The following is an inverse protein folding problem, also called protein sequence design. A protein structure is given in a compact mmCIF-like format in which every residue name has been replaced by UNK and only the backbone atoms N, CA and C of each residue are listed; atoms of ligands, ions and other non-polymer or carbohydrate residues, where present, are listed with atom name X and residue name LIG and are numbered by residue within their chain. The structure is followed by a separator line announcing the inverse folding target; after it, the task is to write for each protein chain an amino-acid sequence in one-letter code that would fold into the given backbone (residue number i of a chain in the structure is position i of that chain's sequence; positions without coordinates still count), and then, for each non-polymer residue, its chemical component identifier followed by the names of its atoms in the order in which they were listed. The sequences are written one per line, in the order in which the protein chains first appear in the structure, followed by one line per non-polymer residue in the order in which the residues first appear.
data_IF_978448928583
#
_entry.id   IF_978448928583
#
_cell.length_a   1.000
_cell.length_b   1.000
_cell.length_c   1.000
_cell.angle_alpha   90.00
_cell.angle_beta   90.00
_cell.angle_gamma   90.00
#
_symmetry.space_group_name_H-M   'P 1'
#
loop_
_entity.id
_entity.type
_entity.pdbx_description
1 polymer ?
#
# COMPACT_ATOMS: atom_id res chain seq x y z
N UNK A 1 8.48 4.78 31.36
CA UNK A 1 9.61 4.20 31.57
C UNK A 1 10.90 4.61 32.01
N UNK A 2 11.30 4.40 32.87
CA UNK A 2 12.97 4.55 33.59
C UNK A 2 13.90 4.12 32.69
N UNK A 3 14.37 5.27 32.29
CA UNK A 3 16.03 5.26 31.32
C UNK A 3 16.43 4.24 31.52
N UNK A 4 16.76 3.04 30.78
CA UNK A 4 17.93 1.72 30.87
C UNK A 4 19.09 2.66 31.69
N UNK A 5 19.60 2.01 33.06
CA UNK A 5 20.96 2.97 33.42
C UNK A 5 21.86 2.56 32.62
N UNK A 6 22.71 3.72 31.63
CA UNK A 6 23.86 3.48 30.77
C UNK A 6 24.93 2.80 31.95
N UNK A 7 25.24 1.60 31.22
CA UNK A 7 26.48 1.28 31.52
C UNK A 7 27.51 1.80 31.22
N UNK A 8 28.12 1.98 32.38
CA UNK A 8 30.10 2.63 31.84
C UNK A 8 30.56 1.48 31.35
N UNK A 9 30.48 -0.18 30.35
CA UNK A 9 31.17 -0.90 29.75
C UNK A 9 30.73 -0.77 28.00
N UNK A 10 29.87 0.73 27.69
CA UNK A 10 29.64 0.90 26.91
C UNK A 10 30.65 2.24 26.11
N UNK A 11 31.17 2.48 27.46
CA UNK A 11 32.65 3.55 26.95
C UNK A 11 33.52 2.86 27.00
N UNK A 12 33.85 1.38 27.35
CA UNK A 12 35.01 0.57 27.14
C UNK A 12 36.42 1.21 27.44
N UNK A 13 37.32 1.50 26.88
CA UNK A 13 38.54 1.88 27.01
C UNK A 13 38.87 3.43 26.38
N UNK A 14 37.60 4.36 26.50
CA UNK A 14 37.85 5.55 26.01
C UNK A 14 38.44 6.56 26.55
N UNK A 15 38.26 6.48 28.28
CA UNK A 15 39.29 7.96 28.94
C UNK A 15 40.48 7.10 28.77
N UNK A 16 40.71 5.85 28.13
CA UNK A 16 42.43 5.57 28.08
C UNK A 16 42.69 6.08 26.52
N UNK A 17 42.10 5.55 26.01
CA UNK A 17 42.57 5.89 24.59
C UNK A 17 42.33 7.59 24.72
N UNK A 18 41.79 8.42 25.20
CA UNK A 18 42.20 10.26 25.17
C UNK A 18 43.58 10.05 25.91
N UNK A 19 44.11 9.42 27.29
CA UNK A 19 44.78 9.99 27.51
C UNK A 19 46.05 9.42 26.39
N UNK A 20 46.53 7.96 25.95
CA UNK A 20 47.68 8.19 25.09
C UNK A 20 47.35 8.76 23.85
N UNK A 21 46.35 9.74 23.54
CA UNK A 21 46.46 10.65 22.71
C UNK A 21 46.80 11.41 22.73
N UNK A 22 46.82 12.37 24.10
CA UNK A 22 46.84 13.20 24.88
C UNK A 22 48.75 13.31 25.18
N UNK A 23 49.26 12.20 25.75
CA UNK A 23 50.16 12.02 25.53
C UNK A 23 51.69 11.97 24.22
N UNK A 24 50.46 11.39 23.45
CA UNK A 24 51.58 11.29 21.99
C UNK A 24 51.30 12.00 20.72
N UNK A 25 49.48 12.71 20.93
CA UNK A 25 49.47 13.74 20.06
C UNK A 25 48.67 12.43 18.58
N UNK A 26 49.25 11.53 18.41
CA UNK A 26 48.32 9.77 17.79
C UNK A 26 46.49 10.15 17.44
N UNK A 27 46.32 10.27 16.43
CA UNK A 27 44.78 9.77 15.99
C UNK A 27 44.78 8.01 16.50
N UNK A 28 43.16 8.19 16.84
CA UNK A 28 42.87 7.10 16.72
C UNK A 28 43.24 5.21 15.92
N UNK A 29 43.47 4.72 16.30
CA UNK A 29 43.63 3.37 15.32
C UNK A 29 42.50 3.03 14.41
N UNK A 30 42.36 2.23 13.39
CA UNK A 30 41.31 1.33 13.07
C UNK A 30 40.39 0.24 13.84
N UNK A 31 41.62 -0.29 14.56
CA UNK A 31 40.74 -1.10 15.45
C UNK A 31 40.38 -0.14 16.33
N UNK A 32 40.80 0.58 17.49
CA UNK A 32 39.75 1.20 18.40
C UNK A 32 38.75 2.35 17.40
N UNK A 33 38.48 2.52 16.82
CA UNK A 33 37.05 2.65 16.01
C UNK A 33 36.36 1.61 15.10
N UNK A 34 36.56 0.63 15.05
CA UNK A 34 36.29 -0.90 14.78
C UNK A 34 35.41 -1.00 16.29
N UNK A 35 35.98 -0.90 17.33
CA UNK A 35 35.35 -1.17 18.92
C UNK A 35 34.33 -0.26 18.93
N UNK A 36 34.65 1.24 18.70
CA UNK A 36 33.66 2.24 19.29
C UNK A 36 32.34 2.15 18.83
N UNK A 37 32.44 2.01 17.36
CA UNK A 37 31.23 0.76 16.24
C UNK A 37 30.42 -0.19 17.08
N UNK A 38 31.49 -0.94 17.55
CA UNK A 38 30.86 -2.41 18.36
C UNK A 38 30.22 -1.87 19.08
N UNK A 39 30.67 -0.92 20.35
CA UNK A 39 30.22 -0.44 21.41
C UNK A 39 28.65 0.55 20.90
N UNK A 40 28.76 1.52 19.53
CA UNK A 40 27.58 1.78 19.59
C UNK A 40 26.86 0.78 18.88
N UNK A 41 26.89 -0.30 18.71
CA UNK A 41 25.99 -0.97 18.31
C UNK A 41 25.57 -2.22 19.72
N UNK A 42 25.92 -2.24 20.17
CA UNK A 42 25.54 -2.94 21.38
C UNK A 42 24.58 -2.01 22.21
N UNK A 43 24.91 -0.75 22.05
CA UNK A 43 24.56 0.54 22.85
C UNK A 43 22.89 0.68 22.04
N UNK A 44 22.81 0.34 20.70
CA UNK A 44 21.57 0.23 20.28
C UNK A 44 20.48 -0.92 20.66
N UNK A 45 21.29 -2.10 20.43
CA UNK A 45 20.76 -3.57 20.92
C UNK A 45 19.83 -3.31 22.16
N UNK A 46 20.74 -2.81 23.16
CA UNK A 46 20.29 -2.36 24.60
C UNK A 46 18.93 -1.31 24.29
N UNK A 47 18.57 -0.70 23.41
CA UNK A 47 17.62 0.05 23.50
C UNK A 47 17.94 1.40 24.10
N UNK A 48 19.09 2.09 23.94
CA UNK A 48 19.53 3.32 24.64
C UNK A 48 19.69 4.31 24.18
N UNK A 49 19.46 5.96 23.96
CA UNK A 49 19.24 7.10 23.48
C UNK A 49 20.48 7.22 22.54
N UNK A 50 20.63 7.79 21.87
CA UNK A 50 21.82 8.24 20.98
C UNK A 50 22.74 9.61 21.97
N UNK A 51 21.47 10.30 21.91
CA UNK A 51 21.67 11.45 22.70
C UNK A 51 22.08 11.30 24.28
N UNK A 52 21.78 10.65 25.24
CA UNK A 52 22.48 10.18 26.33
C UNK A 52 23.46 9.80 26.09
N UNK A 53 24.02 8.75 25.70
CA UNK A 53 25.06 8.17 25.52
C UNK A 53 26.55 9.62 24.31
N UNK A 54 25.67 10.10 23.88
CA UNK A 54 26.54 11.34 23.56
C UNK A 54 27.17 12.19 24.72
N UNK A 55 25.92 12.49 25.21
CA UNK A 55 26.37 13.46 26.53
C UNK A 55 27.34 12.57 27.42
N UNK A 56 26.90 11.32 27.65
CA UNK A 56 28.50 10.28 28.76
C UNK A 56 29.38 10.72 28.22
N UNK A 57 29.52 10.37 26.57
CA UNK A 57 31.11 10.33 26.26
C UNK A 57 31.28 12.39 26.00
N UNK A 58 30.53 12.88 26.35
CA UNK A 58 31.11 14.59 26.45
C UNK A 58 31.37 14.66 28.04
N UNK A 59 30.80 13.75 28.94
CA UNK A 59 31.07 14.21 30.75
C UNK A 59 32.26 13.50 30.73
N UNK A 60 32.77 12.15 30.13
CA UNK A 60 33.67 11.65 30.41
C UNK A 60 35.19 12.23 30.09
N UNK A 61 35.11 12.71 28.97
CA UNK A 61 36.03 13.65 28.37
C UNK A 61 36.29 15.61 29.48
N UNK A 62 35.34 15.70 29.95
CA UNK A 62 35.58 16.59 31.02
C UNK A 62 36.01 16.23 32.01
N UNK A 63 35.61 15.25 32.54
CA UNK A 63 36.03 14.77 34.21
C UNK A 63 37.26 14.42 33.58
N UNK A 64 37.74 13.30 32.49
CA UNK A 64 39.08 13.19 32.25
C UNK A 64 40.00 13.88 31.57
N UNK A 65 39.38 15.37 31.67
CA UNK A 65 40.11 16.28 30.23
C UNK A 65 41.98 15.96 31.04
N UNK A 66 42.51 15.90 30.08
CA UNK A 66 44.48 15.54 30.21
C UNK A 66 44.68 17.02 30.72
N UNK A 67 44.94 17.22 31.91
CA UNK A 67 45.89 18.43 32.19
C UNK A 67 47.07 18.47 32.23
N UNK A 68 47.65 19.19 31.52
CA UNK A 68 49.04 19.23 30.41
C UNK A 68 49.48 20.37 31.25
N UNK A 69 50.68 20.69 31.47
CA UNK A 69 51.44 21.90 31.96
C UNK A 69 51.92 22.56 30.71
N UNK A 70 51.91 24.22 30.65
CA UNK A 70 52.49 24.74 28.93
C UNK A 70 53.60 24.83 28.46
N UNK A 71 53.77 23.70 27.32
CA UNK A 71 54.53 24.23 25.91
C UNK A 71 53.71 23.22 25.02
N UNK A 72 53.25 23.39 24.25
CA UNK A 72 52.27 22.41 23.36
C UNK A 72 51.17 21.83 23.40
N UNK A 73 50.35 22.67 24.39
CA UNK A 73 49.03 22.73 24.99
C UNK A 73 47.67 22.59 23.79
N UNK A 74 48.00 23.79 22.42
CA UNK A 74 47.21 24.15 21.73
C UNK A 74 47.11 22.66 20.57
N UNK A 75 48.32 22.03 20.24
CA UNK A 75 48.20 21.02 19.53
C UNK A 75 47.87 19.55 20.59
N UNK A 76 47.96 19.66 21.32
CA UNK A 76 47.31 18.83 22.58
C UNK A 76 45.97 18.64 22.44
N UNK A 77 45.45 19.95 22.57
CA UNK A 77 43.93 20.46 22.76
C UNK A 77 43.59 20.14 21.50
N UNK A 78 43.79 20.13 20.31
CA UNK A 78 43.39 19.84 19.23
C UNK A 78 43.48 18.48 18.85
N UNK A 79 44.63 17.68 19.41
CA UNK A 79 44.33 16.14 18.87
C UNK A 79 43.34 15.17 19.83
N UNK A 80 43.63 15.35 21.09
CA UNK A 80 42.06 15.05 21.64
C UNK A 80 40.83 15.30 21.42
N UNK A 81 40.87 16.70 20.98
CA UNK A 81 39.24 16.90 20.35
C UNK A 81 38.84 16.41 18.98
N UNK A 82 40.22 16.09 18.39
CA UNK A 82 40.03 15.30 17.15
C UNK A 82 39.51 13.93 17.84
N UNK A 83 40.39 13.05 18.51
CA UNK A 83 39.87 12.05 18.90
C UNK A 83 38.68 11.66 19.66
N UNK A 84 38.41 12.66 20.46
CA UNK A 84 36.81 12.57 20.92
C UNK A 84 35.86 12.63 19.59
N UNK A 85 36.29 13.42 18.51
CA UNK A 85 35.15 13.90 17.01
C UNK A 85 35.13 12.20 16.87
N UNK A 86 36.68 11.51 16.90
CA UNK A 86 36.57 10.53 15.65
C UNK A 86 36.30 9.05 16.35
N UNK A 87 35.83 9.09 17.86
CA UNK A 87 35.64 8.40 18.76
C UNK A 87 33.75 8.60 19.14
N UNK A 88 33.44 9.45 19.08
CA UNK A 88 31.62 9.92 18.97
C UNK A 88 31.44 9.77 17.69
N UNK A 89 31.62 10.17 16.57
CA UNK A 89 31.69 10.03 15.19
C UNK A 89 31.49 8.04 14.84
N UNK A 90 32.36 7.80 15.18
CA UNK A 90 32.52 5.46 15.06
C UNK A 90 31.59 5.29 16.09
N UNK A 91 31.42 5.54 17.04
CA UNK A 91 30.29 4.93 18.06
C UNK A 91 28.93 5.37 17.23
N UNK A 92 28.25 6.85 16.89
CA UNK A 92 26.83 7.39 15.91
C UNK A 92 27.34 5.91 15.24
N UNK A 93 27.88 6.37 14.34
CA UNK A 93 27.79 5.15 12.75
C UNK A 93 27.34 4.10 13.18
N UNK A 94 28.13 3.44 14.23
CA UNK A 94 28.06 1.64 14.86
C UNK A 94 26.29 1.90 15.41
N UNK A 95 25.87 2.50 16.19
CA UNK A 95 24.52 3.30 16.99
C UNK A 95 23.59 3.13 15.73
N UNK A 96 23.57 4.19 14.39
CA UNK A 96 22.97 4.22 13.62
C UNK A 96 22.56 3.01 12.62
N UNK A 97 23.60 2.53 12.45
CA UNK A 97 23.75 1.40 11.24
C UNK A 97 22.95 -0.16 11.94
N UNK A 98 22.94 0.02 13.30
CA UNK A 98 22.51 -1.17 13.84
C UNK A 98 20.61 -1.03 14.21
N UNK A 99 20.50 0.60 14.49
CA UNK A 99 19.34 1.11 14.48
C UNK A 99 18.83 0.55 12.98
N UNK A 100 19.23 1.33 11.78
CA UNK A 100 19.14 1.00 11.04
C UNK A 100 18.55 -0.31 10.77
N UNK A 101 19.29 -1.81 10.32
CA UNK A 101 19.02 -2.92 10.54
C UNK A 101 18.07 -3.46 10.94
N UNK A 102 18.32 -2.97 12.35
CA UNK A 102 16.69 -3.46 12.94
C UNK A 102 15.14 -2.61 12.68
N UNK A 103 14.84 -1.57 11.81
CA UNK A 103 14.09 -0.88 10.83
C UNK A 103 13.65 -2.17 10.13
N UNK A 104 14.56 -1.96 9.31
CA UNK A 104 14.75 -2.82 8.03
C UNK A 104 14.34 -3.97 8.31
N UNK A 105 14.71 -4.80 9.22
CA UNK A 105 14.23 -6.17 9.63
C UNK A 105 13.07 -6.39 9.74
N UNK A 106 12.75 -5.42 10.57
CA UNK A 106 11.15 -5.19 11.44
C UNK A 106 9.95 -5.58 10.03
N UNK A 107 10.62 -4.39 9.02
CA UNK A 107 9.69 -3.78 7.80
C UNK A 107 9.76 -5.14 6.79
N UNK A 108 10.64 -5.71 6.97
CA UNK A 108 10.80 -7.29 6.20
C UNK A 108 10.36 -8.58 6.74
N UNK A 109 10.04 -8.40 7.93
CA UNK A 109 9.19 -9.33 8.54
C UNK A 109 7.59 -9.20 8.40
N UNK A 110 7.06 -7.90 8.71
CA UNK A 110 6.09 -7.37 8.20
C UNK A 110 5.35 -7.79 7.01
N UNK A 111 6.24 -7.58 5.82
CA UNK A 111 6.10 -7.82 4.81
C UNK A 111 5.87 -9.05 4.65
N UNK A 112 7.15 -10.02 4.96
CA UNK A 112 6.78 -11.84 4.87
C UNK A 112 5.64 -11.30 5.58
N UNK A 113 5.03 -11.02 6.76
CA UNK A 113 3.71 -11.88 7.21
C UNK A 113 2.41 -11.35 6.26
N UNK A 114 3.02 -9.77 5.40
CA UNK A 114 1.36 -10.05 5.11
C UNK A 114 1.44 -10.76 3.49
N UNK A 115 2.45 -10.84 3.13
CA UNK A 115 2.53 -11.58 2.09
C UNK A 115 2.05 -13.48 2.50
N UNK A 116 2.51 -13.91 3.47
CA UNK A 116 1.74 -15.53 3.84
C UNK A 116 0.49 -15.25 4.00
N UNK A 117 0.23 -14.14 4.99
CA UNK A 117 -1.09 -13.87 5.65
C UNK A 117 -1.88 -14.05 3.78
N UNK A 118 -1.70 -13.03 2.70
CA UNK A 118 -2.59 -12.86 1.74
C UNK A 118 -2.85 -13.88 1.11
N UNK A 119 -1.69 -14.81 0.60
CA UNK A 119 -1.41 -16.42 -0.17
C UNK A 119 -1.79 -17.30 0.66
N UNK A 120 -1.86 -17.24 1.31
CA UNK A 120 -2.77 -18.59 2.52
C UNK A 120 -1.01 -19.58 2.83
N UNK A 121 -0.05 -19.06 2.64
CA UNK A 121 1.12 -19.87 2.20
C UNK A 121 1.56 -20.70 3.18
N UNK A 122 1.14 -20.24 5.14
CA UNK A 122 1.55 -20.41 6.00
C UNK A 122 0.08 -21.18 6.84
N UNK A 123 0.75 -21.78 8.06
CA UNK A 123 0.00 -22.50 8.82
C UNK A 123 -0.40 -21.24 9.80
N UNK A 124 -1.85 -21.84 10.16
CA UNK A 124 -2.72 -20.83 10.80
C UNK A 124 -2.24 -20.55 11.89
N UNK A 125 -1.67 -21.28 13.44
CA UNK A 125 -1.19 -21.23 14.22
C UNK A 125 0.03 -19.79 13.97
N UNK A 126 1.06 -20.24 13.50
CA UNK A 126 2.14 -19.34 13.26
C UNK A 126 1.73 -18.22 13.03
N UNK A 127 0.73 -17.70 11.71
CA UNK A 127 0.04 -16.67 11.33
C UNK A 127 -1.00 -16.04 12.64
N UNK A 128 -1.69 -16.69 13.36
CA UNK A 128 -2.05 -16.03 14.36
C UNK A 128 -1.12 -15.34 15.30
N UNK A 129 -0.20 -15.85 15.75
CA UNK A 129 1.21 -15.50 16.80
C UNK A 129 1.67 -14.59 16.04
N UNK A 130 2.00 -14.17 14.46
CA UNK A 130 2.71 -13.19 14.02
C UNK A 130 1.64 -11.87 13.81
N UNK A 131 0.55 -12.45 13.75
CA UNK A 131 -0.62 -11.29 13.77
C UNK A 131 -0.91 -10.56 14.73
N UNK A 132 -1.11 -11.20 16.21
CA UNK A 132 -0.70 -10.52 17.54
C UNK A 132 0.63 -9.52 17.72
N UNK A 133 1.59 -9.57 17.05
CA UNK A 133 2.85 -8.74 17.06
C UNK A 133 2.61 -7.59 16.24
N UNK A 134 2.12 -7.70 15.12
CA UNK A 134 1.55 -6.65 13.76
C UNK A 134 0.35 -6.43 14.01
N UNK A 135 0.22 -6.19 15.64
CA UNK A 135 -1.58 -5.55 16.03
C UNK A 135 -3.02 -6.26 15.65
N UNK A 136 -2.85 -7.37 14.23
CA UNK A 136 -3.69 -7.66 14.18
C UNK A 136 -4.19 -9.17 14.92
N UNK A 137 -5.95 -9.25 14.96
CA UNK A 137 -6.24 -10.24 15.55
C UNK A 137 -7.87 -10.96 14.78
N UNK A 138 -6.84 -11.88 14.40
CA UNK A 138 -7.70 -12.65 13.27
C UNK A 138 -8.87 -13.39 13.28
N UNK A 139 -8.96 -13.23 14.59
CA UNK A 139 -10.67 -14.18 14.91
C UNK A 139 -11.54 -12.89 15.17
N UNK A 140 -11.31 -11.48 14.39
CA UNK A 140 -12.17 -10.39 14.21
C UNK A 140 -12.38 -10.06 12.41
N UNK A 141 -13.37 -9.45 12.11
CA UNK A 141 -13.75 -9.11 10.82
C UNK A 141 -12.37 -8.14 10.81
N UNK A 142 -11.65 -8.26 9.38
CA UNK A 142 -10.77 -7.51 8.96
C UNK A 142 -11.04 -7.11 7.44
N UNK A 143 -11.15 -5.59 7.18
CA UNK A 143 -11.04 -5.38 5.65
C UNK A 143 -9.95 -4.81 5.24
N UNK A 144 -9.78 -5.04 3.63
CA UNK A 144 -8.54 -4.29 2.50
C UNK A 144 -8.79 -3.34 1.80
N UNK A 145 -7.89 -2.05 1.48
CA UNK A 145 -8.52 -1.35 0.45
C UNK A 145 -7.18 -1.59 0.01
N UNK A 146 -7.22 -1.24 -1.39
CA UNK A 146 -5.79 -1.89 -2.49
C UNK A 146 -6.27 -0.77 -3.26
N UNK A 147 -4.90 1.06 -3.40
CA UNK A 147 -4.96 1.67 -3.91
C UNK A 147 -4.10 0.80 -5.33
N UNK A 148 -4.74 1.65 -6.88
CA UNK A 148 -3.85 1.44 -7.97
C UNK A 148 -3.61 2.72 -8.56
N UNK A 149 -2.44 2.77 -8.73
CA UNK A 149 -2.01 4.22 -9.27
C UNK A 149 -1.82 4.59 -11.01
N UNK A 150 -1.45 5.19 -11.63
CA UNK A 150 -1.10 5.18 -12.72
C UNK A 150 0.17 4.30 -13.05
N UNK A 151 0.74 5.05 -11.68
CA UNK A 151 2.11 4.24 -12.19
C UNK A 151 2.52 3.31 -10.89
N UNK A 152 3.26 1.82 -11.13
CA UNK A 152 2.92 1.22 -10.04
C UNK A 152 3.65 1.73 -8.59
N UNK A 153 3.20 1.70 -7.33
CA UNK A 153 3.49 2.11 -6.39
C UNK A 153 5.05 0.68 -6.06
N UNK A 154 6.26 1.59 -5.57
CA UNK A 154 7.32 1.32 -4.94
C UNK A 154 7.68 1.27 -3.24
N UNK A 155 7.84 0.76 -3.05
CA UNK A 155 8.15 0.20 -1.07
C UNK A 155 8.94 2.36 -0.78
N UNK A 156 9.82 2.83 -2.04
CA UNK A 156 10.70 3.92 -1.77
C UNK A 156 9.96 5.35 -2.06
N UNK A 157 9.33 5.03 -3.06
CA UNK A 157 8.25 5.79 -3.31
C UNK A 157 7.64 7.16 -2.05
N UNK A 158 7.43 8.29 -2.68
CA UNK A 158 7.39 9.29 -1.79
C UNK A 158 5.31 9.04 -1.55
N UNK A 159 4.66 8.28 -2.13
CA UNK A 159 3.35 7.99 -2.10
C UNK A 159 2.98 7.19 -0.46
N UNK A 160 3.57 5.97 -0.90
CA UNK A 160 3.29 5.06 0.42
C UNK A 160 3.40 5.47 1.69
N UNK A 161 4.97 6.54 1.86
CA UNK A 161 5.65 7.16 2.96
C UNK A 161 4.59 8.39 3.50
N UNK A 162 4.19 8.85 2.63
CA UNK A 162 2.78 9.90 2.81
C UNK A 162 1.36 9.54 3.52
N UNK A 163 1.09 8.34 2.77
CA UNK A 163 0.26 8.01 2.90
C UNK A 163 -0.09 6.63 4.36
N UNK A 164 1.54 6.51 5.03
CA UNK A 164 1.85 6.33 5.92
C UNK A 164 1.61 7.11 7.22
N UNK A 165 2.42 7.89 7.00
CA UNK A 165 2.57 9.24 8.30
C UNK A 165 1.17 9.53 8.07
N UNK A 166 0.01 10.17 7.20
CA UNK A 166 -1.31 10.15 7.09
C UNK A 166 -2.17 9.21 8.20
N UNK A 167 -1.90 8.17 8.02
CA UNK A 167 -2.77 7.07 8.79
C UNK A 167 -2.30 6.84 10.15
N UNK A 168 -0.54 6.96 10.37
CA UNK A 168 -0.16 6.96 11.94
C UNK A 168 -0.36 8.33 12.60
N UNK A 169 -0.20 9.04 11.87
CA UNK A 169 -0.67 10.89 12.63
C UNK A 169 -2.73 10.54 12.96
N UNK A 170 -3.24 10.32 12.31
CA UNK A 170 -4.54 10.32 12.21
C UNK A 170 -5.45 8.89 13.02
N UNK A 171 -4.83 8.36 13.09
CA UNK A 171 -5.03 7.05 13.49
C UNK A 171 -4.09 6.27 14.67
N UNK A 172 -3.31 6.94 15.07
CA UNK A 172 -2.17 6.56 16.01
C UNK A 172 -2.56 5.74 17.21
N UNK A 173 -1.98 4.24 17.87
CA UNK A 173 -2.74 3.21 18.32
C UNK A 173 -3.74 2.59 17.63
N UNK A 174 -3.84 2.88 16.36
CA UNK A 174 -4.82 1.99 15.66
C UNK A 174 -3.83 0.46 15.23
N UNK A 175 -4.90 -0.74 14.98
CA UNK A 175 -4.17 -1.84 14.69
C UNK A 175 -4.07 -1.85 12.83
N UNK A 176 -3.50 -1.19 12.33
CA UNK A 176 -3.55 -0.73 10.60
C UNK A 176 -2.33 -1.22 9.88
N UNK A 177 -2.71 -2.27 8.59
CA UNK A 177 -0.90 -2.60 8.29
C UNK A 177 -1.37 -2.07 6.51
N UNK A 178 0.10 -1.80 6.70
CA UNK A 178 0.11 -0.50 5.11
C UNK A 178 1.51 -1.57 4.46
N UNK A 179 1.09 -1.93 3.09
CA UNK A 179 2.26 -2.49 2.47
C UNK A 179 2.14 -2.66 0.90
N UNK A 180 3.52 -2.02 0.38
CA UNK A 180 3.06 -2.01 -1.04
C UNK A 180 3.55 -3.40 -1.74
N UNK A 181 2.29 -4.21 -2.74
CA UNK A 181 2.27 -5.46 -3.15
C UNK A 181 1.69 -5.25 -4.92
N UNK A 182 2.34 -6.24 -5.78
CA UNK A 182 3.08 -5.81 -6.85
C UNK A 182 1.88 -4.59 -7.91
N UNK A 183 2.95 -3.66 -7.25
CA UNK A 183 2.13 -2.05 -8.13
C UNK A 183 1.52 -1.38 -7.03
N UNK A 184 0.65 -2.15 -6.45
CA UNK A 184 -0.22 -1.73 -5.68
C UNK A 184 -0.21 -1.37 -4.20
N UNK A 185 -0.90 0.00 -3.27
CA UNK A 185 -0.83 0.36 -2.27
C UNK A 185 -1.54 -0.62 -1.25
N UNK A 186 -1.26 -1.38 -0.43
CA UNK A 186 -2.18 -2.76 0.57
C UNK A 186 -2.67 -1.80 2.05
N UNK A 187 -3.85 -1.53 2.00
CA UNK A 187 -3.86 -1.06 3.79
C UNK A 187 -5.03 -2.05 3.99
N UNK A 188 -5.07 -2.64 4.89
CA UNK A 188 -5.72 -4.00 6.37
C UNK A 188 -5.94 -3.41 7.49
N UNK A 189 -7.32 -3.11 8.13
CA UNK A 189 -8.00 -2.38 9.06
C UNK A 189 -9.01 -3.57 9.61
N UNK A 190 -8.92 -3.41 11.24
CA UNK A 190 -10.61 -3.89 11.34
C UNK A 190 -11.66 -3.57 10.69
N UNK A 191 -12.35 -4.70 10.39
CA UNK A 191 -13.58 -4.49 9.84
C UNK A 191 -14.88 -3.01 10.78
N UNK A 192 -14.28 -3.21 12.27
CA UNK A 192 -15.45 -2.52 12.80
C UNK A 192 -15.18 -0.91 12.69
N UNK A 193 -13.59 -0.74 11.53
CA UNK A 193 -13.30 0.62 11.69
C UNK A 193 -13.49 0.97 9.90
N UNK A 194 -14.62 1.51 9.58
CA UNK A 194 -14.34 1.68 8.17
C UNK A 194 -14.44 3.16 7.74
N UNK A 195 -13.86 4.02 8.70
CA UNK A 195 -13.35 5.32 8.91
C UNK A 195 -11.60 4.97 8.48
N UNK A 196 -10.42 4.26 8.38
CA UNK A 196 -9.91 3.96 8.77
C UNK A 196 -9.61 3.74 6.74
N UNK A 197 -10.04 2.93 6.21
CA UNK A 197 -10.17 2.48 4.93
C UNK A 197 -10.59 3.50 4.09
N UNK A 198 -11.28 4.72 4.38
CA UNK A 198 -11.86 5.59 3.91
C UNK A 198 -11.09 6.79 3.88
N UNK A 199 -10.58 6.80 4.86
CA UNK A 199 -9.03 7.59 5.31
C UNK A 199 -7.72 7.51 4.22
N UNK A 200 -7.48 6.42 4.42
CA UNK A 200 -6.53 5.80 3.30
C UNK A 200 -6.81 6.19 2.07
N UNK A 201 -7.93 5.30 1.28
CA UNK A 201 -8.63 5.87 0.06
C UNK A 201 -8.52 7.31 -0.55
N UNK A 202 -8.80 8.08 0.59
CA UNK A 202 -8.66 9.77 0.50
C UNK A 202 -7.71 9.94 0.14
N UNK A 203 -6.36 9.85 0.62
CA UNK A 203 -4.85 9.92 0.89
C UNK A 203 -4.31 9.27 -0.59
N UNK A 204 -4.38 8.00 -0.77
CA UNK A 204 -3.80 7.77 -1.83
C UNK A 204 -4.40 7.81 -2.97
N UNK A 205 -5.22 8.63 -3.78
CA UNK A 205 -5.82 9.23 -4.09
C UNK A 205 -5.75 10.56 -4.92
N UNK A 206 -5.34 11.43 -3.55
CA UNK A 206 -4.96 12.07 -3.15
C UNK A 206 -3.40 12.62 -3.51
N UNK A 207 -2.58 11.07 -3.34
CA UNK A 207 -1.52 11.28 -3.59
C UNK A 207 -1.05 10.93 -4.89
N UNK A 208 -1.76 10.40 -6.05
CA UNK A 208 -1.24 10.04 -7.41
C UNK A 208 -1.96 10.94 -8.71
N UNK A 209 -3.05 11.76 -7.90
CA UNK A 209 -3.70 12.27 -9.40
C UNK A 209 -4.75 11.63 -10.29
N UNK A 210 -5.12 10.29 -10.03
CA UNK A 210 -5.75 9.83 -11.05
C UNK A 210 -6.34 8.22 -10.73
N UNK A 211 -5.14 8.00 -9.42
CA UNK A 211 -5.69 6.25 -9.04
C UNK A 211 -6.80 6.21 -8.66
N UNK A 212 -6.99 4.85 -8.50
CA UNK A 212 -8.03 4.11 -7.80
C UNK A 212 -8.26 3.64 -6.90
N UNK A 213 -9.23 3.22 -5.73
CA UNK A 213 -9.08 2.46 -4.35
C UNK A 213 -9.90 1.82 -4.23
N UNK A 214 -9.62 0.17 -4.07
CA UNK A 214 -11.06 -0.42 -4.37
C UNK A 214 -10.32 -1.07 -2.66
N UNK A 215 -12.09 -1.03 -1.76
CA UNK A 215 -12.55 -1.68 -0.61
C UNK A 215 -13.24 -2.72 -0.66
N UNK A 216 -12.64 -3.76 -0.54
CA UNK A 216 -13.01 -5.17 0.38
C UNK A 216 -13.64 -5.10 1.30
N UNK A 217 -15.19 -5.90 1.41
CA UNK A 217 -16.39 -5.89 2.71
C UNK A 217 -15.01 -6.85 4.31
N UNK A 218 -15.69 -6.04 5.08
CA UNK A 218 -15.61 -7.15 6.19
C UNK A 218 -15.05 -8.81 6.06
N UNK A 219 -14.52 -9.37 6.28
CA UNK A 219 -14.84 -11.16 6.66
C UNK A 219 -13.74 -11.42 7.71
N UNK A 220 -14.30 -12.05 8.49
CA UNK A 220 -14.04 -12.40 9.96
C UNK A 220 -13.01 -14.20 9.31
N UNK A 221 -12.00 -14.39 11.16
CA UNK A 221 -11.28 -15.22 10.62
C UNK A 221 -9.91 -15.26 10.06
N UNK A 222 -9.27 -16.17 10.34
CA UNK A 222 -7.59 -16.41 9.00
C UNK A 222 -7.79 -15.87 7.65
N UNK A 223 -8.92 -16.32 7.03
CA UNK A 223 -9.20 -16.26 5.73
C UNK A 223 -9.79 -14.92 5.65
N UNK A 224 -10.37 -13.88 6.30
CA UNK A 224 -10.95 -12.98 6.11
C UNK A 224 -9.98 -11.90 5.45
N UNK A 225 -9.18 -11.78 5.52
CA UNK A 225 -8.03 -10.78 5.18
C UNK A 225 -8.07 -10.97 3.73
N UNK A 226 -7.58 -12.21 3.05
CA UNK A 226 -7.47 -12.71 1.79
C UNK A 226 -8.74 -12.38 1.03
N UNK A 227 -10.09 -12.75 1.60
CA UNK A 227 -11.32 -12.83 0.85
C UNK A 227 -11.60 -11.18 0.57
N UNK A 228 -11.46 -10.47 1.75
CA UNK A 228 -11.64 -8.92 1.49
C UNK A 228 -10.45 -8.44 0.06
N UNK A 229 -8.65 -9.01 0.71
CA UNK A 229 -8.07 -8.21 -0.45
C UNK A 229 -8.49 -8.87 -2.03
N UNK A 230 -8.70 -10.10 -2.16
CA UNK A 230 -9.50 -10.52 -3.64
C UNK A 230 -10.83 -9.83 -3.98
N UNK A 231 -11.53 -9.63 -3.25
CA UNK A 231 -12.55 -8.74 -3.32
C UNK A 231 -12.38 -6.93 -3.83
N UNK A 232 -10.84 -6.89 -3.42
CA UNK A 232 -10.84 -5.72 -3.78
C UNK A 232 -10.05 -5.33 -4.92
N UNK A 233 -9.13 -6.54 -5.41
CA UNK A 233 -8.55 -6.68 -7.06
C UNK A 233 -9.69 -6.75 -7.62
N UNK A 234 -10.48 -7.54 -7.23
CA UNK A 234 -11.47 -7.93 -8.52
C UNK A 234 -12.27 -6.57 -8.41
N UNK A 235 -12.50 -5.58 -7.67
CA UNK A 235 -13.63 -4.17 -7.91
C UNK A 235 -12.55 -3.52 -8.54
N UNK A 236 -11.07 -3.67 -8.47
CA UNK A 236 -10.20 -2.86 -9.53
C UNK A 236 -10.21 -3.31 -11.20
N UNK A 237 -10.44 -4.87 -11.19
CA UNK A 237 -10.14 -5.17 -12.44
C UNK A 237 -11.62 -4.80 -13.04
N UNK A 238 -12.85 -4.83 -12.79
CA UNK A 238 -13.95 -5.16 -13.17
C UNK A 238 -14.30 -3.12 -13.08
N UNK A 239 -14.02 -2.21 -12.10
CA UNK A 239 -13.77 -0.68 -12.98
C UNK A 239 -13.17 -0.79 -14.12
N UNK A 240 -12.11 -0.95 -14.55
CA UNK A 240 -11.10 -0.96 -16.07
C UNK A 240 -12.31 -2.07 -16.84
N UNK A 241 -12.70 -3.00 -16.85
CA UNK A 241 -14.01 -3.46 -17.65
C UNK A 241 -15.06 -2.54 -18.21
N UNK A 242 -15.52 -2.48 -17.07
CA UNK A 242 -16.95 -1.35 -17.04
C UNK A 242 -16.54 0.15 -17.02
N UNK A 243 -15.01 0.50 -17.39
CA UNK A 243 -15.23 2.14 -17.27
C UNK A 243 -15.94 2.27 -16.07
N UNK A 244 -15.65 2.18 -15.00
CA UNK A 244 -15.97 3.05 -13.60
C UNK A 244 -15.00 3.79 -13.15
N UNK A 245 -15.03 5.28 -13.57
CA UNK A 245 -14.12 6.02 -12.98
C UNK A 245 -14.71 6.26 -11.46
N UNK A 246 -14.91 6.02 -10.68
CA UNK A 246 -15.46 6.25 -9.61
C UNK A 246 -14.03 6.31 -8.58
N UNK A 247 -13.42 7.67 -8.10
CA UNK A 247 -12.08 7.27 -7.25
C UNK A 247 -12.16 6.18 -6.32
N UNK A 248 -13.20 5.39 -5.47
CA UNK A 248 -12.99 4.85 -4.49
C UNK A 248 -14.28 4.11 -4.92
N UNK A 249 -13.82 2.80 -5.26
CA UNK A 249 -15.20 1.18 -5.32
C UNK A 249 -14.89 0.54 -4.04
N UNK A 250 -16.12 -0.01 -3.57
CA UNK A 250 -16.64 -0.26 -2.62
C UNK A 250 -17.06 -1.65 -3.51
N UNK A 251 -16.83 -2.97 -2.64
CA UNK A 251 -16.73 -4.12 -3.26
C UNK A 251 -18.00 -4.76 -3.08
N UNK A 252 -18.58 -4.24 -2.15
CA UNK A 252 -20.09 -4.15 -1.58
C UNK A 252 -21.22 -3.43 -2.63
N UNK A 253 -20.28 -2.49 -3.45
CA UNK A 253 -21.89 -1.77 -4.27
C UNK A 253 -21.50 -2.63 -5.32
N UNK A 254 -20.83 -3.70 -5.96
CA UNK A 254 -20.34 -4.22 -6.87
C UNK A 254 -20.85 -5.94 -7.29
N UNK A 255 -21.86 -5.90 -5.86
CA UNK A 255 -21.86 -7.45 -5.61
C UNK A 255 -22.46 -8.43 -6.62
N UNK A 256 -23.26 -7.35 -8.04
CA UNK A 256 -24.16 -7.99 -8.79
C UNK A 256 -22.95 -8.72 -9.88
N UNK A 257 -21.70 -8.35 -9.79
CA UNK A 257 -21.48 -8.29 -10.91
C UNK A 257 -20.50 -9.70 -11.07
N UNK A 258 -20.00 -10.26 -9.56
CA UNK A 258 -19.82 -11.66 -9.73
C UNK A 258 -21.08 -12.67 -9.26
N UNK A 259 -21.90 -12.10 -9.00
CA UNK A 259 -23.15 -12.79 -9.44
C UNK A 259 -23.69 -13.39 -11.42
N UNK A 260 -23.44 -12.69 -11.91
CA UNK A 260 -23.66 -12.61 -13.46
C UNK A 260 -22.67 -13.39 -13.87
N UNK A 261 -21.21 -13.06 -13.24
CA UNK A 261 -20.00 -13.95 -13.93
C UNK A 261 -19.84 -15.59 -13.37
N UNK A 262 -20.75 -15.48 -12.26
CA UNK A 262 -20.86 -16.90 -12.11
C UNK A 262 -21.05 -18.34 -12.55
N UNK A 263 -21.71 -17.88 -13.53
CA UNK A 263 -21.81 -18.67 -14.76
C UNK A 263 -21.38 -18.70 -16.01
N UNK A 264 -20.50 -18.14 -16.50
CA UNK A 264 -19.58 -17.67 -17.23
C UNK A 264 -20.12 -18.19 -18.76
N UNK A 265 -20.75 -19.53 -18.79
CA UNK A 265 -20.96 -20.17 -20.14
C UNK A 265 -22.21 -20.17 -20.30
N UNK A 266 -23.18 -19.72 -19.41
CA UNK A 266 -24.69 -18.94 -19.84
C UNK A 266 -24.63 -17.37 -19.32
N UNK A 267 -24.01 -16.65 -19.40
CA UNK A 267 -23.63 -15.37 -19.46
C UNK A 267 -23.37 -15.40 -20.83
N UNK A 268 -21.84 -16.40 -21.69
CA UNK A 268 -22.23 -16.29 -23.16
C UNK A 268 -23.28 -16.86 -23.73
N UNK A 269 -23.80 -17.85 -23.59
CA UNK A 269 -25.22 -17.86 -24.24
C UNK A 269 -25.55 -16.88 -24.27
N UNK A 270 -26.42 -16.22 -23.51
CA UNK A 270 -26.88 -14.89 -23.37
C UNK A 270 -26.51 -14.31 -24.05
N UNK A 271 -25.33 -14.18 -24.38
CA UNK A 271 -24.54 -12.52 -25.07
C UNK A 271 -24.44 -13.42 -26.68
N UNK A 272 -24.18 -14.64 -26.81
CA UNK A 272 -24.29 -14.49 -28.25
C UNK A 272 -26.07 -15.16 -28.77
N UNK A 273 -27.09 -15.23 -27.58
CA UNK A 273 -28.65 -15.39 -28.30
C UNK A 273 -29.08 -13.99 -28.75
N UNK A 274 -29.20 -13.24 -27.35
CA UNK A 274 -29.53 -11.62 -27.93
C UNK A 274 -28.38 -10.10 -28.54
N UNK A 275 -26.84 -10.27 -28.25
CA UNK A 275 -26.26 -9.61 -29.27
C UNK A 275 -25.30 -9.94 -30.47
N UNK A 276 -25.63 -11.54 -30.71
CA UNK A 276 -24.62 -11.75 -31.71
C UNK A 276 -25.24 -11.58 -33.22
N UNK A 277 -26.47 -11.15 -33.55
CA UNK A 277 -27.31 -10.84 -34.46
C UNK A 277 -26.55 -9.16 -34.87
N UNK A 278 -25.75 -8.66 -34.04
CA UNK A 278 -25.40 -7.17 -34.03
C UNK A 278 -24.35 -7.45 -34.91
N UNK A 279 -23.36 -8.92 -35.06
CA UNK A 279 -22.62 -8.55 -36.05
C UNK A 279 -22.89 -8.92 -37.44
N UNK A 280 -24.05 -8.72 -37.92
CA UNK A 280 -24.71 -8.53 -39.08
C UNK A 280 -24.78 -7.33 -39.55
N UNK A 281 -24.65 -5.90 -38.63
CA UNK A 281 -24.95 -4.77 -38.84
C UNK A 281 -23.47 -4.24 -39.64
N UNK A 282 -23.56 -2.81 -40.67
CA UNK A 282 -22.50 -2.53 -41.33
C UNK A 282 -21.84 -2.09 -40.07
N UNK A 283 -20.63 -2.51 -40.57
CA UNK A 283 -19.53 -1.74 -39.14
C UNK A 283 -19.52 -3.02 -38.20
N UNK A 284 -20.19 -4.16 -37.78
CA UNK A 284 -19.84 -4.81 -36.71
C UNK A 284 -20.91 -4.63 -35.75
N UNK A 285 -21.12 -5.04 -34.30
CA UNK A 285 -21.82 -5.08 -33.28
C UNK A 285 -21.47 -4.02 -32.85
N UNK A 286 -20.20 -3.35 -32.66
CA UNK A 286 -19.54 -2.70 -31.75
C UNK A 286 -20.35 -1.03 -31.71
N UNK A 287 -20.50 -0.62 -32.55
CA UNK A 287 -21.57 0.61 -32.90
C UNK A 287 -22.78 0.77 -31.96
N UNK A 288 -23.72 -0.49 -32.32
CA UNK A 288 -24.58 -0.53 -31.99
C UNK A 288 -24.53 -1.24 -30.43
N UNK A 289 -23.84 -1.81 -29.58
CA UNK A 289 -23.35 -1.76 -28.95
C UNK A 289 -22.95 -0.69 -27.72
N UNK A 290 -22.52 -0.09 -28.52
CA UNK A 290 -22.42 0.92 -27.87
C UNK A 290 -23.38 2.22 -27.46
N UNK A 291 -24.30 2.05 -28.32
CA UNK A 291 -25.53 2.83 -28.39
C UNK A 291 -26.48 2.17 -27.40
N UNK A 292 -26.62 0.66 -27.24
CA UNK A 292 -27.21 0.16 -26.53
C UNK A 292 -26.72 0.45 -24.70
N UNK A 293 -25.26 0.50 -24.66
CA UNK A 293 -24.70 0.70 -23.22
C UNK A 293 -25.07 2.26 -22.91
N UNK A 294 -24.99 3.32 -23.51
CA UNK A 294 -25.41 4.79 -23.61
C UNK A 294 -26.81 5.11 -23.10
N UNK A 295 -27.64 3.96 -23.99
CA UNK A 295 -29.45 3.78 -23.32
C UNK A 295 -29.34 3.97 -22.33
N UNK A 296 -29.09 2.32 -21.48
CA UNK A 296 -28.83 1.84 -20.64
C UNK A 296 -28.59 2.75 -19.49
N UNK A 297 -27.16 3.65 -19.72
CA UNK A 297 -26.57 4.69 -18.37
C UNK A 297 -27.61 5.71 -18.51
N UNK A 298 -28.30 5.97 -19.51
CA UNK A 298 -28.92 7.18 -20.08
C UNK A 298 -30.40 7.16 -18.86
N UNK A 299 -30.56 5.90 -18.23
CA UNK A 299 -32.07 5.00 -17.89
C UNK A 299 -33.24 5.17 -18.94
N UNK A 300 -32.62 4.73 -19.74
CA UNK A 300 -33.29 4.75 -21.16
C UNK A 300 -34.32 5.92 -21.97
N UNK A 301 -33.35 7.44 -21.70
CA UNK A 301 -33.58 8.45 -22.17
C UNK A 301 -32.98 8.98 -23.51
N UNK A 302 -34.25 8.73 -24.64
CA UNK A 302 -33.38 9.08 -25.72
C UNK A 302 -32.64 10.44 -25.87
N UNK A 303 -33.36 11.08 -25.49
CA UNK A 303 -32.51 12.74 -25.62
C UNK A 303 -31.19 12.82 -24.93
N UNK A 304 -31.07 12.04 -23.74
CA UNK A 304 -30.09 12.48 -23.02
C UNK A 304 -28.52 11.27 -23.87
N UNK A 305 -29.43 10.48 -24.05
CA UNK A 305 -28.64 9.23 -25.01
C UNK A 305 -27.72 9.81 -26.39
N UNK A 306 -29.06 10.07 -27.11
CA UNK A 306 -28.64 11.06 -28.33
C UNK A 306 -27.06 12.60 -28.22
N UNK A 307 -27.70 13.15 -27.17
CA UNK A 307 -26.21 14.26 -26.39
C UNK A 307 -25.44 13.72 -26.01
N UNK A 308 -25.39 12.81 -25.72
CA UNK A 308 -23.99 11.53 -24.63
C UNK A 308 -23.40 10.83 -26.47
N UNK A 309 -23.81 10.67 -27.22
CA UNK A 309 -23.67 10.09 -28.02
C UNK A 309 -23.25 11.29 -29.13
N UNK A 310 -23.45 12.15 -29.28
CA UNK A 310 -23.35 13.15 -30.82
C UNK A 310 -24.32 13.17 -31.45
N UNK A 311 -25.32 12.25 -31.57
CA UNK A 311 -26.36 12.38 -32.66
C UNK A 311 -27.67 13.22 -32.24
N UNK A 312 -28.70 13.10 -33.90
CA UNK A 312 -29.92 13.66 -33.59
C UNK A 312 -30.23 12.77 -32.96
N UNK A 313 -31.78 12.90 -31.91
CA UNK A 313 -32.38 12.02 -31.41
C UNK A 313 -33.06 10.93 -32.31
N UNK A 314 -33.49 11.71 -33.62
CA UNK A 314 -33.80 10.45 -34.95
C UNK A 314 -33.16 9.86 -35.57
N UNK A 315 -31.36 10.33 -35.21
CA UNK A 315 -30.52 9.31 -35.68
C UNK A 315 -30.68 8.55 -34.87
N UNK A 316 -30.80 8.92 -33.28
CA UNK A 316 -31.08 7.40 -32.40
C UNK A 316 -31.78 6.49 -32.49
N UNK A 317 -32.80 7.10 -33.03
CA UNK A 317 -34.56 6.27 -32.76
C UNK A 317 -34.01 5.34 -33.95
N UNK A 318 -33.73 5.57 -35.09
CA UNK A 318 -33.25 4.90 -36.01
C UNK A 318 -32.17 3.28 -35.68
N UNK A 319 -30.93 4.03 -35.28
CA UNK A 319 -30.36 2.83 -34.41
C UNK A 319 -31.11 1.90 -33.49
N UNK A 320 -31.87 2.41 -32.49
CA UNK A 320 -32.54 1.73 -31.74
C UNK A 320 -33.71 0.70 -32.14
N UNK A 321 -34.38 1.22 -33.56
CA UNK A 321 -35.12 0.34 -34.58
C UNK A 321 -34.34 -0.52 -35.55
N UNK A 322 -33.09 -0.29 -35.55
CA UNK A 322 -32.32 -0.94 -36.17
C UNK A 322 -31.52 -2.62 -35.32
N UNK A 323 -31.69 -2.03 -33.80
CA UNK A 323 -31.25 -3.04 -33.34
C UNK A 323 -32.69 -3.67 -33.07
N UNK A 324 -33.38 -3.43 -33.04
CA UNK A 324 -34.90 -4.14 -32.85
C UNK A 324 -35.14 -5.36 -34.05
N UNK A 325 -34.78 -4.45 -35.01
CA UNK A 325 -34.58 -5.47 -36.43
C UNK A 325 -33.62 -6.42 -36.51
N UNK A 326 -32.60 -6.29 -35.71
CA UNK A 326 -31.81 -7.42 -35.98
C UNK A 326 -31.57 -8.82 -34.69
N UNK A 327 -32.40 -8.23 -33.49
CA UNK A 327 -32.02 -8.79 -32.21
C UNK A 327 -33.22 -9.79 -32.08
N UNK A 328 -34.29 -8.85 -32.73
CA UNK A 328 -35.90 -9.05 -32.20
C UNK A 328 -36.37 -8.59 -30.95
N UNK A 329 -35.47 -8.15 -30.02
CA UNK A 329 -35.13 -7.43 -29.01
C UNK A 329 -35.79 -5.91 -28.90
N UNK A 330 -36.65 -5.28 -28.60
CA UNK A 330 -37.23 -3.86 -28.39
C UNK A 330 -36.38 -3.06 -26.95
N UNK A 331 -35.25 -2.74 -27.20
CA UNK A 331 -34.42 -1.91 -26.42
C UNK A 331 -35.50 -0.83 -25.25
N UNK A 332 -36.68 -0.45 -26.15
CA UNK A 332 -37.08 0.47 -25.69
C UNK A 332 -38.83 -0.30 -24.71
N UNK A 333 -38.94 -1.69 -24.85
CA UNK A 333 -40.11 -2.49 -24.44
C UNK A 333 -39.24 -3.10 -23.10
N UNK A 334 -40.03 -2.51 -22.02
CA UNK A 334 -39.77 -3.56 -20.49
C UNK A 334 -39.50 -5.01 -19.99
N UNK A 335 -40.42 -5.38 -21.18
CA UNK A 335 -40.43 -6.93 -21.33
C UNK A 335 -38.81 -7.69 -22.15
N UNK A 336 -38.44 -7.30 -22.47
CA UNK A 336 -37.34 -7.01 -23.55
C UNK A 336 -36.00 -6.39 -22.83
N UNK A 337 -36.35 -5.65 -22.42
CA UNK A 337 -34.98 -4.38 -21.88
C UNK A 337 -33.92 -5.04 -20.57
N UNK A 338 -34.97 -5.75 -19.61
CA UNK A 338 -34.27 -6.30 -18.87
C UNK A 338 -33.02 -7.31 -19.49
N UNK A 339 -33.38 -8.38 -20.07
CA UNK A 339 -32.64 -9.21 -20.97
C UNK A 339 -31.89 -8.67 -22.14
N UNK A 340 -31.65 -7.55 -22.70
CA UNK A 340 -31.00 -7.30 -23.93
C UNK A 340 -29.76 -6.15 -22.69
N UNK A 341 -30.26 -5.75 -21.62
CA UNK A 341 -29.25 -4.66 -20.60
C UNK A 341 -28.44 -5.73 -20.23
N UNK A 342 -29.24 -7.02 -19.33
CA UNK A 342 -28.35 -8.12 -18.59
C UNK A 342 -27.17 -8.76 -19.91
N UNK A 343 -27.28 -8.98 -21.10
CA UNK A 343 -26.97 -8.98 -22.10
C UNK A 343 -25.43 -8.03 -22.63
N UNK A 344 -25.96 -6.94 -22.28
CA UNK A 344 -24.91 -5.76 -22.56
C UNK A 344 -23.93 -5.81 -21.32
N UNK A 345 -24.38 -6.28 -20.06
CA UNK A 345 -23.52 -6.05 -18.89
C UNK A 345 -22.35 -7.11 -19.48
N UNK A 346 -23.52 -8.01 -19.64
CA UNK A 346 -22.22 -9.75 -20.05
C UNK A 346 -21.23 -9.53 -21.31
N UNK A 347 -21.70 -8.90 -22.28
CA UNK A 347 -20.71 -8.68 -23.21
C UNK A 347 -19.99 -7.84 -22.71
N UNK A 348 -19.71 -6.59 -22.04
CA UNK A 348 -18.80 -5.60 -21.47
C UNK A 348 -17.72 -6.53 -20.03
N UNK A 349 -18.08 -7.15 -19.78
CA UNK A 349 -17.66 -8.58 -18.40
C UNK A 349 -17.22 -9.23 -19.11
N UNK A 350 -16.88 -10.08 -20.22
CA UNK A 350 -16.78 -10.84 -21.13
C UNK A 350 -15.93 -10.49 -22.29
N UNK A 351 -15.61 -8.84 -22.13
CA UNK A 351 -14.80 -8.20 -23.50
C UNK A 351 -15.33 -8.12 -25.12
N UNK A 352 -16.42 -8.94 -25.43
CA UNK A 352 -16.96 -9.01 -26.39
C UNK A 352 -17.73 -7.73 -26.82
N UNK A 353 -17.49 -7.31 -28.33
CA UNK A 353 -16.79 -8.56 -29.42
C UNK A 353 -15.36 -7.92 -29.74
N UNK A 354 -14.73 -7.94 -28.37
CA UNK A 354 -13.60 -8.17 -29.21
C UNK A 354 -12.82 -9.29 -28.81
N UNK A 355 -13.30 -9.78 -28.23
CA UNK A 355 -12.71 -11.59 -27.37
C UNK A 355 -13.88 -12.60 -27.99
N UNK A 356 -14.22 -13.49 -28.57
CA UNK A 356 -14.79 -14.68 -28.97
C UNK A 356 -15.22 -15.08 -27.56
N UNK A 357 -16.23 -15.35 -27.51
CA UNK A 357 -17.37 -15.96 -26.43
C UNK A 357 -16.93 -17.57 -26.35
#
# INVERSE_FOLDING_TARGET
MAEPEISEALLGDYARILGEVADTGRRLTREELETRRALGRQAAEAGHQLRALVTLHLSVTRTDWPRIALAGAETVTDSVLAAVEQAVDAFAEGFERAQRLTVRREEAARREFIDDLLYGRSDLGRLAERATRFGLRLSRAHAVAVAAGPEAYTETDAVPRRVEAALLARFSGRKILLTTKDGRLVCIAPGSQPDVLRYFAKQAHAATDGGQVAVGRPHRGPGGVVHSYDEALDALDLAGRMGLDDPVLYSADLLIYPVLTRDRQAMADLVRSELGPLQEARGGAEPLLKTLSVYFDAGCVAAETARRLTLSVRALTYRLERIHQLTGSDPSDPAHRYTLQTAVIGARLLDWPAKEL
#
